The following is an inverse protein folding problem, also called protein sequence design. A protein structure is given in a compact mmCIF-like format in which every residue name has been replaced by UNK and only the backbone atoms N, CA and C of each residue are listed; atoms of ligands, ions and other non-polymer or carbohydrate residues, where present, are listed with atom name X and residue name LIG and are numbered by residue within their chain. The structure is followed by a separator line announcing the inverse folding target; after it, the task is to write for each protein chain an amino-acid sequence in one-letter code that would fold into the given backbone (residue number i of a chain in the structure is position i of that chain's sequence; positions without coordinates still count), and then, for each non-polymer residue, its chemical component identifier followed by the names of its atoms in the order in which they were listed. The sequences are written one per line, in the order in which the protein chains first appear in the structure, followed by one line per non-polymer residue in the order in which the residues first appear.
data_IF_619475038789
#
_entry.id   IF_619475038789
#
_cell.length_a   1.000
_cell.length_b   1.000
_cell.length_c   1.000
_cell.angle_alpha   90.00
_cell.angle_beta   90.00
_cell.angle_gamma   90.00
#
_symmetry.space_group_name_H-M   'P 1'
#
loop_
_entity.id
_entity.type
_entity.pdbx_description
1 polymer ?
#
# COMPACT_ATOMS: atom_id res chain seq x y z
N UNK A 1 -13.42 16.48 -6.92
CA UNK A 1 -12.72 16.11 -6.47
C UNK A 1 -11.97 15.18 -5.59
N UNK A 2 -11.57 13.98 -5.63
CA UNK A 2 -11.07 12.56 -4.62
C UNK A 2 -10.11 13.75 -3.98
N UNK A 3 -9.48 12.74 -2.81
CA UNK A 3 -8.75 13.13 -1.92
C UNK A 3 -7.89 12.35 -1.80
N UNK A 4 -8.03 10.68 -2.44
CA UNK A 4 -7.15 10.15 -2.91
C UNK A 4 -7.58 9.25 -3.77
N UNK A 5 -6.34 8.96 -4.91
CA UNK A 5 -6.92 7.66 -5.72
C UNK A 5 -5.60 7.01 -6.14
N UNK A 6 -5.96 5.45 -5.52
CA UNK A 6 -5.44 4.63 -5.40
C UNK A 6 -5.04 3.66 -6.88
N UNK A 7 -4.07 3.59 -6.91
CA UNK A 7 -3.38 2.53 -8.37
C UNK A 7 -2.54 1.39 -7.90
N UNK A 8 -3.45 0.24 -9.30
CA UNK A 8 -2.76 -0.73 -8.97
C UNK A 8 -3.53 -2.08 -8.87
N UNK A 9 -3.50 -2.82 -8.97
CA UNK A 9 -4.19 -4.31 -8.73
C UNK A 9 -5.01 -4.66 -7.72
N UNK A 10 -6.78 -4.57 -7.80
CA UNK A 10 -7.06 -5.77 -6.72
C UNK A 10 -6.60 -7.09 -7.00
N UNK A 11 -6.31 -7.72 -6.10
CA UNK A 11 -6.10 -9.38 -6.31
C UNK A 11 -6.94 -10.61 -5.53
N UNK A 12 -6.91 -11.36 -5.74
CA UNK A 12 -7.37 -12.56 -4.85
C UNK A 12 -6.27 -13.03 -4.05
N UNK A 13 -6.19 -13.40 -2.55
CA UNK A 13 -5.21 -13.46 -2.36
C UNK A 13 -5.71 -14.76 -1.53
N UNK A 14 -5.17 -16.03 -1.24
CA UNK A 14 -5.05 -17.02 -0.79
C UNK A 14 -4.03 -16.83 0.31
N UNK A 15 -4.34 -17.36 1.38
CA UNK A 15 -3.60 -16.81 2.95
C UNK A 15 -4.05 -18.13 3.88
N UNK A 16 -2.72 -18.46 3.95
CA UNK A 16 -2.55 -20.30 4.41
C UNK A 16 -1.88 -19.71 6.24
N UNK A 17 -2.15 -19.46 7.40
CA UNK A 17 -2.25 -19.38 8.81
C UNK A 17 -1.36 -20.48 9.45
N UNK A 18 -0.67 -20.52 10.05
CA UNK A 18 0.13 -22.00 10.83
C UNK A 18 -0.84 -22.63 11.18
N UNK A 19 -2.11 -22.01 11.91
CA UNK A 19 -3.09 -23.08 12.45
C UNK A 19 -3.60 -23.86 11.81
N UNK A 20 -3.94 -23.73 10.51
CA UNK A 20 -5.51 -24.00 9.69
C UNK A 20 -4.82 -25.12 8.63
N UNK A 21 -5.65 -25.79 7.97
CA UNK A 21 -5.57 -26.99 7.00
C UNK A 21 -5.95 -26.16 5.69
N UNK A 22 -6.84 -25.31 5.60
CA UNK A 22 -7.01 -24.36 4.69
C UNK A 22 -7.14 -22.90 4.83
N UNK A 23 -6.55 -22.48 3.14
CA UNK A 23 -6.15 -21.00 2.96
C UNK A 23 -7.37 -20.14 3.57
N UNK A 24 -7.73 -19.02 3.80
CA UNK A 24 -8.74 -18.34 3.53
C UNK A 24 -8.78 -17.33 1.92
N UNK A 25 -9.79 -17.68 1.52
CA UNK A 25 -9.84 -16.56 0.53
C UNK A 25 -10.47 -14.97 0.15
N UNK A 26 -9.87 -14.33 0.07
CA UNK A 26 -9.88 -12.87 0.15
C UNK A 26 -9.59 -12.14 -0.67
N UNK A 27 -10.05 -10.50 -0.70
CA UNK A 27 -9.77 -9.55 -1.36
C UNK A 27 -8.97 -9.03 -0.61
N UNK A 28 -7.79 -9.10 -1.89
CA UNK A 28 -6.40 -8.44 -1.95
C UNK A 28 -5.80 -7.48 -2.80
N UNK A 29 -4.65 -6.86 -2.34
CA UNK A 29 -4.01 -5.90 -3.10
C UNK A 29 -3.96 -4.75 -2.84
N UNK A 30 -2.68 -4.17 -2.86
CA UNK A 30 -2.94 -2.72 -2.15
C UNK A 30 -3.31 -1.45 -2.48
N UNK A 31 -4.74 -1.30 -3.55
CA UNK A 31 -5.09 -0.66 -3.87
C UNK A 31 -6.89 -1.25 -2.75
N UNK A 32 -6.83 -2.23 -2.58
CA UNK A 32 -7.78 -2.39 -1.66
C UNK A 32 -7.84 -2.18 -0.30
N UNK A 33 -6.60 -1.98 0.41
CA UNK A 33 -5.83 -2.01 1.48
C UNK A 33 -5.96 -0.72 1.94
N UNK A 34 -5.21 -0.03 0.96
CA UNK A 34 -5.14 1.63 1.05
C UNK A 34 -5.91 2.03 0.66
N UNK A 35 -7.51 2.44 -0.23
CA UNK A 35 -8.39 2.55 -0.21
C UNK A 35 -9.37 2.30 0.53
N UNK A 36 -9.76 1.12 1.62
CA UNK A 36 -10.48 0.94 2.66
C UNK A 36 -10.02 1.79 4.13
N UNK A 37 -8.88 1.76 3.95
CA UNK A 37 -8.39 2.16 4.98
C UNK A 37 -8.52 3.75 5.21
N UNK A 38 -8.13 4.32 4.40
CA UNK A 38 -8.33 6.03 3.97
C UNK A 38 -9.76 6.15 3.89
N UNK A 39 -10.66 5.11 3.15
CA UNK A 39 -12.33 5.78 3.13
C UNK A 39 -12.67 5.19 4.66
N UNK A 40 -12.55 4.69 5.67
CA UNK A 40 -12.50 4.52 7.16
C UNK A 40 -12.27 5.78 7.96
N UNK A 41 -11.20 6.27 7.56
CA UNK A 41 -11.38 7.84 7.89
C UNK A 41 -11.97 9.09 7.41
N UNK A 42 -12.87 8.60 6.13
CA UNK A 42 -13.92 9.19 5.45
C UNK A 42 -13.33 9.95 4.30
N UNK A 43 -11.98 9.39 4.00
CA UNK A 43 -11.36 10.32 3.14
C UNK A 43 -12.58 9.98 1.51
N UNK A 44 -12.58 10.65 0.47
CA UNK A 44 -13.20 10.63 -0.80
C UNK A 44 -12.12 9.47 -1.74
N UNK A 45 -12.20 8.60 -2.25
CA UNK A 45 -11.66 7.25 -2.69
C UNK A 45 -11.77 7.09 -3.93
N UNK A 46 -10.67 6.78 -5.38
CA UNK A 46 -11.55 6.54 -6.21
C UNK A 46 -10.05 5.38 -6.50
N UNK A 47 -9.90 4.46 -7.12
CA UNK A 47 -9.20 3.05 -7.78
C UNK A 47 -8.99 3.42 -9.01
N UNK A 48 -8.27 3.25 -9.66
CA UNK A 48 -7.48 2.82 -10.78
C UNK A 48 -6.92 1.61 -10.70
N UNK A 49 -7.63 0.32 -11.22
CA UNK A 49 -6.71 -0.82 -11.35
C UNK A 49 -7.70 -1.62 -12.38
N UNK A 50 -7.15 -2.64 -12.85
CA UNK A 50 -7.22 -4.13 -13.71
C UNK A 50 -7.75 -5.46 -12.75
N UNK A 51 -8.77 -5.97 -13.44
CA UNK A 51 -9.13 -7.09 -13.09
C UNK A 51 -9.66 -8.34 -14.24
N UNK A 52 -9.71 -9.51 -13.98
CA UNK A 52 -9.95 -10.29 -15.05
C UNK A 52 -11.41 -10.70 -14.81
N UNK A 53 -11.78 -11.47 -15.80
CA UNK A 53 -13.42 -12.00 -15.76
C UNK A 53 -13.73 -12.95 -14.51
N UNK A 54 -13.15 -13.33 -13.60
CA UNK A 54 -13.03 -13.96 -12.72
C UNK A 54 -13.68 -13.03 -11.44
N UNK A 55 -13.13 -11.94 -11.35
CA UNK A 55 -13.81 -11.28 -10.34
C UNK A 55 -14.67 -11.04 -9.68
N UNK A 56 -14.53 -11.37 -8.60
CA UNK A 56 -16.23 -11.38 -7.55
C UNK A 56 -16.90 -10.43 -7.90
N UNK A 57 -18.12 -10.35 -8.23
CA UNK A 57 -19.35 -9.09 -8.34
C UNK A 57 -19.26 -8.80 -7.28
N UNK A 58 -19.49 -9.61 -5.77
CA UNK A 58 -19.52 -9.68 -4.32
C UNK A 58 -18.32 -8.77 -4.09
N UNK A 59 -17.23 -8.35 -4.22
CA UNK A 59 -16.08 -7.63 -3.68
C UNK A 59 -16.58 -6.18 -4.42
N UNK A 60 -16.61 -5.91 -5.80
CA UNK A 60 -17.17 -5.17 -6.65
C UNK A 60 -18.49 -4.38 -5.63
N UNK A 61 -19.73 -5.03 -5.60
CA UNK A 61 -20.55 -4.52 -4.96
C UNK A 61 -20.43 -3.54 -3.20
N UNK A 62 -19.68 -4.87 -2.51
CA UNK A 62 -18.92 -4.48 -1.18
C UNK A 62 -17.69 -3.08 -1.08
N UNK A 63 -17.25 -2.61 -2.58
CA UNK A 63 -16.19 -1.68 -2.70
C UNK A 63 -17.18 -0.42 -2.58
N UNK A 64 -18.16 -0.40 -3.44
CA UNK A 64 -19.37 0.76 -3.78
C UNK A 64 -19.71 0.47 -2.57
N UNK A 65 -19.95 -0.08 -1.52
CA UNK A 65 -20.89 -0.15 -0.49
C UNK A 65 -19.93 0.81 0.60
N UNK A 66 -19.08 0.29 0.81
CA UNK A 66 -18.26 1.09 1.54
C UNK A 66 -17.50 2.70 0.95
N UNK A 67 -18.17 2.98 -0.13
CA UNK A 67 -18.79 4.52 -0.81
C UNK A 67 -16.59 4.95 -1.52
N UNK A 68 -16.25 3.43 -2.08
CA UNK A 68 -15.32 3.96 -2.83
C UNK A 68 -15.62 4.06 -4.48
N UNK A 69 -15.17 4.99 -5.04
CA UNK A 69 -14.95 5.08 -6.71
C UNK A 69 -14.42 4.38 -7.64
N UNK A 70 -15.64 3.02 -8.15
CA UNK A 70 -14.67 2.40 -9.26
C UNK A 70 -15.16 2.41 -10.77
N UNK A 71 -14.87 3.65 -10.89
CA UNK A 71 -15.67 3.75 -12.37
C UNK A 71 -14.31 3.58 -13.03
N UNK A 72 -12.86 3.32 -12.45
CA UNK A 72 -11.46 3.11 -13.60
C UNK A 72 -11.17 1.52 -12.91
N UNK A 73 -11.41 0.97 -12.91
CA UNK A 73 -11.83 -0.45 -12.75
C UNK A 73 -12.10 -1.40 -13.69
N UNK A 74 -10.69 -0.86 -14.90
CA UNK A 74 -11.03 -1.99 -16.19
C UNK A 74 -10.99 -3.01 -16.08
N UNK A 75 -12.12 -4.19 -16.64
CA UNK A 75 -11.75 -5.59 -16.43
C UNK A 75 -11.51 -6.31 -18.31
N UNK A 76 -10.83 -7.23 -17.88
CA UNK A 76 -10.40 -7.91 -19.42
C UNK A 76 -10.89 -9.08 -19.40
N UNK A 77 -11.38 -9.80 -20.03
CA UNK A 77 -12.66 -10.41 -20.68
C UNK A 77 -11.50 -11.70 -20.35
N UNK A 78 -10.79 -11.76 -21.33
CA UNK A 78 -9.69 -12.81 -21.47
C UNK A 78 -8.77 -13.53 -20.64
N UNK A 79 -8.30 -12.69 -19.45
CA UNK A 79 -7.60 -12.69 -18.10
C UNK A 79 -7.98 -13.27 -17.33
N UNK A 80 -7.37 -13.70 -16.30
CA UNK A 80 -7.76 -13.56 -15.01
C UNK A 80 -7.26 -13.03 -13.66
N UNK A 81 -7.81 -12.38 -13.02
CA UNK A 81 -7.13 -11.59 -11.95
C UNK A 81 -6.22 -12.05 -11.47
N UNK A 82 -5.40 -10.80 -10.66
CA UNK A 82 -4.30 -11.54 -10.19
C UNK A 82 -4.65 -11.91 -8.81
N UNK A 83 -3.51 -13.29 -8.75
CA UNK A 83 -3.80 -14.10 -7.58
C UNK A 83 -2.77 -13.97 -6.77
N UNK A 84 -2.24 -14.51 -5.54
CA UNK A 84 -1.32 -14.32 -5.04
C UNK A 84 -1.56 -15.75 -3.92
N UNK A 85 -0.83 -17.19 -3.52
CA UNK A 85 -0.42 -17.88 -2.43
C UNK A 85 0.35 -17.04 -1.20
N UNK A 86 -0.09 -16.77 0.56
CA UNK A 86 0.71 -16.51 0.57
C UNK A 86 0.87 -17.30 2.15
N UNK A 87 1.61 -17.34 2.38
CA UNK A 87 1.88 -18.78 3.42
C UNK A 87 2.84 -18.47 4.87
N UNK A 88 2.49 -18.14 5.59
CA UNK A 88 3.01 -17.90 6.91
C UNK A 88 3.58 -18.90 7.80
N UNK A 89 5.33 -18.42 8.07
CA UNK A 89 5.50 -19.15 9.22
C UNK A 89 4.71 -19.50 10.59
N UNK A 90 5.22 -20.22 11.56
CA UNK A 90 4.69 -19.99 12.61
C UNK A 90 4.21 -18.67 13.89
N UNK A 91 5.10 -17.81 13.27
CA UNK A 91 5.28 -16.90 14.33
C UNK A 91 4.59 -15.33 14.03
N UNK A 92 4.34 -15.85 12.24
CA UNK A 92 3.39 -14.83 11.53
C UNK A 92 4.90 -13.52 10.79
N UNK A 93 6.12 -13.77 10.98
CA UNK A 93 7.42 -12.95 10.88
C UNK A 93 8.11 -12.85 9.61
N UNK A 94 7.64 -14.07 9.00
CA UNK A 94 7.70 -14.59 7.41
C UNK A 94 6.81 -14.93 7.17
N UNK A 95 6.55 -14.69 5.17
CA UNK A 95 5.69 -15.68 4.34
C UNK A 95 6.35 -15.81 3.10
N UNK A 96 6.52 -16.63 2.90
CA UNK A 96 6.49 -16.99 1.17
C UNK A 96 5.44 -16.78 0.35
N UNK A 97 5.59 -16.31 -0.85
CA UNK A 97 4.68 -15.51 -1.58
C UNK A 97 4.56 -16.17 -2.79
N UNK A 98 3.73 -16.66 -3.67
CA UNK A 98 3.80 -17.02 -5.06
C UNK A 98 2.70 -16.35 -5.84
N UNK A 99 3.09 -15.63 -6.55
CA UNK A 99 2.03 -15.42 -7.57
C UNK A 99 1.55 -16.69 -9.16
N UNK A 100 -0.16 -17.06 -8.83
CA UNK A 100 -0.26 -18.16 -8.95
C UNK A 100 -0.92 -17.37 -11.04
N UNK A 101 -1.99 -16.19 -11.39
CA UNK A 101 -1.91 -15.50 -11.93
C UNK A 101 -1.52 -13.96 -12.04
N UNK A 102 -1.72 -13.27 -12.75
CA UNK A 102 -0.93 -11.63 -12.93
C UNK A 102 -2.32 -11.35 -13.94
N UNK A 103 -3.15 -10.21 -13.39
CA UNK A 103 -3.97 -9.41 -14.57
C UNK A 103 -2.94 -8.67 -15.83
N UNK A 104 -3.63 -8.18 -17.10
CA UNK A 104 -2.83 -7.41 -17.76
C UNK A 104 -2.31 -6.25 -17.40
N UNK A 105 -1.11 -5.55 -17.21
CA UNK A 105 -0.93 -4.06 -17.15
C UNK A 105 -1.92 -3.27 -17.12
N UNK A 106 -2.13 -2.49 -16.16
CA UNK A 106 -2.59 -1.00 -16.25
C UNK A 106 -1.62 -0.20 -17.66
N UNK A 107 -2.65 0.05 -18.61
CA UNK A 107 -2.40 0.94 -19.84
C UNK A 107 -2.55 2.53 -19.62
N UNK A 108 -1.92 3.04 -20.70
CA UNK A 108 -2.26 4.42 -20.64
C UNK A 108 -3.87 5.02 -20.79
N UNK A 109 -3.97 3.69 -22.07
CA UNK A 109 -5.93 3.88 -22.01
C UNK A 109 -7.07 4.07 -21.02
N UNK A 110 -6.29 2.97 -19.97
CA UNK A 110 -7.16 2.79 -18.35
C UNK A 110 -7.27 3.89 -17.61
N UNK A 111 -6.41 4.81 -18.05
CA UNK A 111 -5.86 5.88 -17.23
C UNK A 111 -6.22 7.40 -17.85
N UNK A 112 -6.46 7.24 -19.34
CA UNK A 112 -7.34 8.72 -19.86
C UNK A 112 -8.07 9.30 -19.27
N UNK A 113 -9.01 8.48 -18.13
CA UNK A 113 -10.28 9.59 -17.61
C UNK A 113 -10.07 9.56 -16.32
N UNK A 114 -9.04 9.40 -15.90
CA UNK A 114 -9.08 9.07 -14.15
C UNK A 114 -8.86 11.36 -13.62
N UNK A 115 -9.86 11.27 -12.43
CA UNK A 115 -10.07 12.81 -12.08
C UNK A 115 -8.99 13.26 -11.32
N UNK A 116 -9.23 14.48 -11.37
CA UNK A 116 -7.73 15.40 -10.09
C UNK A 116 -8.47 14.57 -8.76
N UNK A 117 -7.34 14.71 -7.96
CA UNK A 117 -7.03 14.27 -6.28
C UNK A 117 -5.91 14.96 -6.05
N UNK A 118 -6.04 15.24 -4.64
CA UNK A 118 -5.01 15.56 -4.15
C UNK A 118 -3.75 15.08 -3.61
N UNK A 119 -3.63 13.27 -3.55
CA UNK A 119 -2.98 12.64 -4.01
C UNK A 119 -3.38 11.12 -4.70
N UNK A 120 -2.24 10.98 -5.37
CA UNK A 120 -2.58 9.59 -6.31
C UNK A 120 -0.95 8.92 -5.54
N UNK A 121 -1.84 7.82 -5.54
CA UNK A 121 -0.87 6.94 -4.76
C UNK A 121 -0.79 5.41 -5.56
N UNK A 122 0.50 5.24 -5.73
CA UNK A 122 1.20 3.89 -6.89
C UNK A 122 1.60 3.01 -5.29
N UNK A 123 0.61 1.89 -5.92
CA UNK A 123 0.80 1.14 -4.93
C UNK A 123 0.70 -0.31 -5.67
N UNK A 124 1.72 -0.56 -6.84
CA UNK A 124 1.97 -1.68 -7.66
C UNK A 124 2.19 -2.96 -6.85
N UNK A 125 1.63 -4.18 -7.16
CA UNK A 125 1.70 -5.41 -6.62
C UNK A 125 3.03 -6.95 -7.27
N UNK A 126 2.16 -6.14 -8.84
CA UNK A 126 2.75 -7.44 -9.79
C UNK A 126 3.58 -6.52 -10.99
N UNK A 127 3.99 -5.83 -10.13
CA UNK A 127 4.76 -5.29 -11.95
C UNK A 127 3.75 -4.10 -12.88
N UNK A 128 2.79 -4.09 -12.49
CA UNK A 128 1.44 -4.14 -13.98
C UNK A 128 1.46 -2.47 -14.30
N UNK A 129 2.42 -1.39 -13.46
CA UNK A 129 2.56 -0.08 -13.90
C UNK A 129 3.85 0.48 -14.43
N UNK A 130 3.92 1.08 -15.59
CA UNK A 130 5.19 1.16 -15.63
C UNK A 130 5.32 2.71 -15.66
N UNK A 131 6.89 3.05 -16.06
CA UNK A 131 7.25 4.72 -15.97
C UNK A 131 6.22 5.75 -17.09
N UNK A 132 5.86 5.44 -18.03
CA UNK A 132 4.40 6.43 -18.61
C UNK A 132 3.68 6.37 -18.06
N UNK A 133 2.80 5.31 -17.47
CA UNK A 133 1.38 5.21 -16.64
C UNK A 133 1.67 6.23 -15.19
N UNK A 134 2.54 6.09 -14.84
CA UNK A 134 2.74 6.99 -13.71
C UNK A 134 2.80 8.19 -14.09
N UNK A 135 4.29 8.97 -14.63
CA UNK A 135 4.20 10.15 -15.59
C UNK A 135 2.95 10.76 -15.41
N UNK A 136 1.96 10.24 -16.36
CA UNK A 136 0.57 10.48 -17.18
C UNK A 136 0.02 10.69 -15.52
N UNK A 137 -0.23 9.62 -14.59
CA UNK A 137 -0.41 10.20 -13.29
C UNK A 137 -0.45 10.92 -11.95
N UNK A 138 1.27 11.27 -12.46
CA UNK A 138 1.30 12.77 -11.56
C UNK A 138 0.42 13.49 -12.10
N UNK A 139 0.24 13.84 -12.94
CA UNK A 139 -0.47 15.05 -13.70
C UNK A 139 -2.45 14.74 -13.08
N UNK A 140 -2.01 14.28 -12.39
CA UNK A 140 -4.09 13.92 -11.87
C UNK A 140 -3.85 14.01 -10.08
N UNK A 141 -2.76 14.19 -9.67
CA UNK A 141 -2.74 14.46 -8.55
C UNK A 141 -1.59 15.87 -7.95
N UNK A 142 -1.79 16.14 -7.25
CA UNK A 142 -0.68 17.28 -6.49
C UNK A 142 0.08 16.54 -5.88
N UNK A 143 -0.02 15.37 -5.43
CA UNK A 143 1.45 15.03 -4.43
C UNK A 143 1.08 13.73 -5.41
N UNK A 144 2.54 12.73 -6.00
CA UNK A 144 2.66 11.66 -5.90
C UNK A 144 2.83 10.41 -4.46
N UNK A 145 2.34 9.66 -4.31
CA UNK A 145 2.97 8.60 -3.66
C UNK A 145 2.93 7.60 -4.06
N UNK A 146 4.33 7.06 -3.38
CA UNK A 146 4.57 5.20 -4.31
C UNK A 146 4.90 4.56 -3.40
N UNK A 147 4.14 3.37 -3.28
CA UNK A 147 5.58 2.16 -2.35
C UNK A 147 5.84 1.20 -4.09
N UNK A 148 7.03 1.15 -4.24
CA UNK A 148 7.59 0.61 -4.83
C UNK A 148 7.58 -1.28 -4.66
N UNK A 149 6.97 -1.48 -3.86
CA UNK A 149 6.95 -3.40 -3.23
C UNK A 149 6.61 -4.00 -5.18
N UNK A 150 5.68 -3.51 -6.08
CA UNK A 150 5.41 -4.35 -7.46
C UNK A 150 6.18 -4.15 -8.24
N UNK A 151 7.66 -2.68 -8.25
CA UNK A 151 8.63 -2.55 -9.21
C UNK A 151 9.78 -2.98 -8.63
N UNK A 152 9.90 -3.55 -7.30
CA UNK A 152 11.10 -4.35 -6.91
C UNK A 152 10.47 -6.11 -7.00
N UNK A 153 9.43 -6.38 -7.00
CA UNK A 153 8.94 -8.05 -7.20
C UNK A 153 9.74 -8.57 -8.59
N UNK A 154 10.49 -9.80 -8.37
CA UNK A 154 10.86 -10.79 -9.33
C UNK A 154 9.73 -12.06 -8.93
N UNK A 155 9.48 -12.44 -11.03
CA UNK A 155 8.67 -13.56 -10.63
C UNK A 155 9.39 -14.34 -11.56
N UNK A 156 9.83 -16.00 -10.75
CA UNK A 156 10.37 -17.01 -11.25
C UNK A 156 8.91 -17.88 -12.10
N UNK A 157 9.96 -18.77 -12.91
CA UNK A 157 8.82 -19.61 -13.90
C UNK A 157 7.60 -20.72 -12.81
N UNK A 158 7.83 -20.35 -11.73
CA UNK A 158 7.17 -21.30 -10.52
C UNK A 158 5.85 -20.55 -10.05
N UNK A 159 5.97 -19.03 -10.19
CA UNK A 159 5.19 -17.75 -9.92
C UNK A 159 6.26 -17.26 -8.61
N UNK A 160 7.06 -17.88 -7.67
CA UNK A 160 7.66 -17.65 -6.14
C UNK A 160 8.01 -15.98 -6.80
N UNK A 161 8.14 -15.34 -5.93
CA UNK A 161 8.01 -14.24 -5.28
C UNK A 161 9.24 -13.57 -4.71
N UNK A 162 10.22 -12.96 -5.51
CA UNK A 162 11.17 -12.48 -4.91
C UNK A 162 11.88 -11.05 -5.09
N UNK A 163 12.87 -10.86 -4.27
CA UNK A 163 12.80 -9.18 -4.46
C UNK A 163 14.04 -9.12 -5.26
N UNK A 164 14.00 -8.16 -5.69
CA UNK A 164 14.87 -7.48 -7.01
C UNK A 164 15.18 -6.34 -6.99
N UNK A 165 16.37 -5.54 -7.64
CA UNK A 165 16.97 -4.11 -7.63
C UNK A 165 16.18 -3.48 -8.31
N UNK A 166 15.46 -2.17 -7.88
CA UNK A 166 14.38 -1.28 -9.02
C UNK A 166 15.32 -1.32 -10.32
N UNK A 167 14.65 -1.26 -11.63
CA UNK A 167 15.12 -1.63 -12.89
C UNK A 167 15.05 0.20 -13.41
N UNK A 168 14.11 0.95 -12.95
CA UNK A 168 13.59 2.12 -13.65
C UNK A 168 13.59 2.82 -12.65
N UNK A 169 14.84 3.62 -12.20
CA UNK A 169 14.92 4.65 -11.06
C UNK A 169 14.33 6.03 -11.54
N UNK A 170 13.85 6.13 -13.01
CA UNK A 170 13.09 7.45 -13.72
C UNK A 170 12.02 7.74 -12.88
N UNK A 171 11.19 6.55 -11.80
CA UNK A 171 10.16 6.45 -11.83
C UNK A 171 10.05 7.39 -10.11
N UNK A 172 11.72 7.29 -9.56
CA UNK A 172 12.07 7.74 -8.30
C UNK A 172 11.55 9.36 -8.53
N UNK A 173 11.90 10.01 -9.54
CA UNK A 173 12.22 11.85 -9.73
C UNK A 173 10.53 12.39 -9.84
N UNK A 174 9.82 11.43 -9.71
CA UNK A 174 8.20 11.50 -9.90
C UNK A 174 7.82 12.01 -8.62
N UNK A 175 8.08 11.32 -8.06
CA UNK A 175 8.01 10.83 -6.08
C UNK A 175 7.67 12.27 -5.36
N UNK A 176 6.72 12.23 -4.77
CA UNK A 176 6.88 13.56 -3.40
C UNK A 176 7.00 12.64 -1.85
N UNK A 177 6.09 11.56 -2.13
CA UNK A 177 5.53 10.57 -0.65
C UNK A 177 6.45 9.56 -1.31
N UNK A 178 7.83 8.91 -0.86
CA UNK A 178 7.91 7.21 -0.98
C UNK A 178 7.69 7.06 0.34
N UNK A 179 6.95 5.30 0.11
CA UNK A 179 6.75 4.82 1.57
C UNK A 179 7.55 3.11 0.92
N UNK A 180 7.85 2.72 2.11
CA UNK A 180 8.61 0.53 1.64
C UNK A 180 8.64 -0.03 2.77
N UNK A 181 8.96 -0.91 3.12
CA UNK A 181 9.50 -1.66 4.02
C UNK A 181 11.34 -1.50 3.86
N UNK A 182 12.02 -1.86 4.32
CA UNK A 182 13.29 -1.96 4.67
C UNK A 182 13.64 -2.47 3.97
N UNK A 183 13.37 -3.92 3.34
CA UNK A 183 13.75 -4.67 2.39
C UNK A 183 13.25 -3.95 0.94
N UNK A 184 12.73 -3.05 0.77
CA UNK A 184 12.44 -3.05 -0.47
C UNK A 184 13.23 -0.84 -0.65
N UNK A 185 13.26 -0.78 0.21
CA UNK A 185 14.46 0.84 0.18
C UNK A 185 15.85 0.40 -0.22
N UNK A 186 16.03 -0.98 0.64
CA UNK A 186 17.00 -1.42 0.53
C UNK A 186 17.51 -2.09 -1.91
N UNK A 187 17.04 -2.87 -1.62
CA UNK A 187 16.56 -2.90 -2.97
C UNK A 187 16.87 -1.40 -4.15
N UNK A 188 15.80 -1.15 -3.96
CA UNK A 188 15.28 0.31 -4.67
C UNK A 188 17.02 1.33 -4.50
N UNK A 189 17.45 1.11 -3.19
CA UNK A 189 18.90 2.23 -3.27
C UNK A 189 19.76 1.58 -3.38
N UNK A 190 20.27 0.05 -3.13
CA UNK A 190 21.25 -0.74 -3.52
C UNK A 190 22.02 -0.53 -1.97
N UNK A 191 21.55 0.23 -1.36
CA UNK A 191 22.23 0.42 0.60
C UNK A 191 21.79 -0.42 1.24
N UNK A 192 22.50 -1.20 1.90
CA UNK A 192 22.53 -1.73 3.40
C UNK A 192 21.80 -1.21 4.80
N UNK A 193 22.34 0.23 4.99
CA UNK A 193 22.30 1.03 5.99
C UNK A 193 20.44 2.18 5.78
N UNK A 194 19.89 2.36 6.68
CA UNK A 194 18.49 3.02 6.24
C UNK A 194 18.94 4.19 6.37
N UNK A 195 19.78 5.21 7.08
CA UNK A 195 19.66 6.45 6.78
C UNK A 195 20.62 6.98 5.17
N UNK A 196 21.67 5.79 5.13
CA UNK A 196 22.04 6.25 3.93
C UNK A 196 21.14 6.35 2.30
N UNK A 197 20.34 5.20 2.80
CA UNK A 197 18.84 4.47 1.72
C UNK A 197 17.92 6.05 1.60
N UNK A 198 17.27 6.41 2.57
CA UNK A 198 16.61 7.38 2.87
C UNK A 198 17.46 8.87 2.52
N UNK A 199 18.21 9.13 2.32
CA UNK A 199 19.17 9.74 2.28
C UNK A 199 19.28 10.13 0.50
N UNK A 200 19.28 8.95 -0.25
CA UNK A 200 19.61 8.47 -1.65
C UNK A 200 17.97 8.91 -1.92
N UNK A 201 16.97 8.40 -1.70
CA UNK A 201 15.66 8.71 -1.86
C UNK A 201 15.24 10.14 -1.62
N UNK A 202 15.76 10.80 -0.74
CA UNK A 202 15.19 12.45 -1.09
C UNK A 202 16.32 13.09 -2.28
N UNK A 203 17.48 12.84 -2.28
CA UNK A 203 18.09 13.25 -3.42
C UNK A 203 17.28 12.85 -5.20
N UNK A 204 16.12 11.83 -5.44
CA UNK A 204 15.52 11.98 -6.12
C UNK A 204 14.53 12.51 -6.33
N UNK A 205 14.20 13.47 -5.06
CA UNK A 205 13.35 14.60 -5.29
C UNK A 205 11.73 14.38 -4.19
N UNK A 206 11.97 12.82 -3.50
CA UNK A 206 11.11 12.70 -2.42
C UNK A 206 11.20 13.76 -0.93
N UNK A 207 9.95 14.44 -1.06
CA UNK A 207 9.94 15.21 -0.05
C UNK A 207 9.66 14.56 1.53
N UNK A 208 8.80 13.50 1.40
CA UNK A 208 8.40 12.46 2.60
C UNK A 208 9.14 10.97 2.15
N UNK A 209 9.39 10.59 3.35
CA UNK A 209 10.21 9.36 2.79
C UNK A 209 9.80 8.68 4.09
N UNK A 210 9.11 7.09 3.96
CA UNK A 210 8.67 6.97 4.79
C UNK A 210 8.96 5.03 4.86
N UNK A 211 9.95 4.77 5.73
CA UNK A 211 10.24 3.33 5.92
C UNK A 211 9.32 2.04 7.32
N UNK A 212 8.47 1.22 6.82
CA UNK A 212 8.12 0.50 7.66
C UNK A 212 8.83 -0.44 7.69
N UNK A 213 8.85 -0.81 9.65
CA UNK A 213 10.05 -1.83 10.28
C UNK A 213 9.02 -2.43 11.19
N UNK A 214 8.09 -3.24 10.24
CA UNK A 214 7.20 -3.89 11.39
C UNK A 214 6.60 -3.74 12.76
N UNK A 215 6.96 -4.34 13.55
CA UNK A 215 6.30 -4.37 15.31
C UNK A 215 7.81 -3.43 15.54
N UNK A 216 8.54 -3.49 15.22
CA UNK A 216 9.19 -1.66 15.68
C UNK A 216 9.10 -0.04 14.83
N UNK A 217 7.61 0.04 14.44
CA UNK A 217 7.39 0.82 14.06
C UNK A 217 7.46 1.53 12.69
N UNK A 218 7.76 2.40 12.80
CA UNK A 218 8.09 3.24 10.92
C UNK A 218 9.60 4.39 11.27
N UNK A 219 10.34 4.47 10.30
CA UNK A 219 10.94 5.70 10.45
C UNK A 219 10.18 6.61 9.17
N UNK A 220 10.44 7.91 8.94
CA UNK A 220 9.59 8.91 8.66
C UNK A 220 10.63 10.16 8.29
N UNK A 221 10.95 10.68 7.61
CA UNK A 221 12.09 11.78 6.95
C UNK A 221 11.16 12.91 6.33
N UNK A 222 11.17 13.47 6.62
CA UNK A 222 10.65 14.83 6.07
C UNK A 222 11.65 15.98 5.83
N UNK A 223 12.05 16.14 4.33
CA UNK A 223 12.89 17.28 3.92
C UNK A 223 14.50 17.02 4.55
N UNK A 224 14.41 15.39 4.75
CA UNK A 224 15.55 14.97 5.28
C UNK A 224 15.54 15.20 7.19
N UNK A 225 15.03 15.56 7.81
CA UNK A 225 14.80 15.49 9.34
C UNK A 225 14.10 13.98 9.70
N UNK A 226 14.75 13.43 10.29
CA UNK A 226 14.73 12.01 10.35
C UNK A 226 13.72 11.73 12.16
N UNK A 227 12.47 11.12 11.70
CA UNK A 227 11.29 10.83 13.18
C UNK A 227 11.21 9.23 13.89
N UNK A 228 11.36 8.71 14.53
CA UNK A 228 10.85 7.51 14.61
C UNK A 228 9.74 7.14 15.37
N UNK A 229 8.83 6.64 14.28
CA UNK A 229 7.33 6.70 14.86
C UNK A 229 7.28 5.16 15.48
N UNK A 230 7.51 5.18 16.84
CA UNK A 230 6.48 4.07 17.41
C UNK A 230 5.49 3.07 16.85
N UNK A 231 5.34 1.67 16.49
CA UNK A 231 4.53 1.21 15.90
C UNK A 231 3.33 0.92 17.61
N UNK A 232 1.90 1.11 16.93
CA UNK A 232 0.53 0.76 17.57
C UNK A 232 0.44 -0.54 17.58
N UNK A 233 0.81 -1.15 19.39
CA UNK A 233 0.60 -2.69 19.30
C UNK A 233 -0.69 -3.45 18.83
N UNK A 234 -1.05 -4.19 17.80
CA UNK A 234 -2.47 -4.81 18.00
C UNK A 234 -2.66 -5.84 19.26
N UNK A 235 -4.21 -5.74 19.40
CA UNK A 235 -4.96 -6.56 20.47
C UNK A 235 -4.76 -7.79 20.64
N UNK A 236 -4.55 -8.50 19.14
CA UNK A 236 -4.07 -9.33 18.67
C UNK A 236 -3.56 -9.27 17.18
N UNK A 237 -2.14 -9.54 17.23
CA UNK A 237 -2.18 -10.32 16.08
C UNK A 237 -2.58 -11.46 15.33
N UNK A 238 -3.06 -11.62 13.97
CA UNK A 238 -3.96 -12.40 13.13
C UNK A 238 -3.77 -12.37 12.08
N UNK A 239 -3.33 -11.95 10.96
CA UNK A 239 -2.49 -11.93 10.03
C UNK A 239 -2.22 -10.56 9.82
N UNK A 240 -0.75 -10.25 9.16
CA UNK A 240 0.09 -9.31 9.21
C UNK A 240 -0.10 -8.81 7.55
N UNK A 241 -1.31 -9.25 6.87
CA UNK A 241 -1.02 -8.59 5.25
C UNK A 241 -1.94 -7.52 5.13
N UNK A 242 -1.50 -6.73 4.47
CA UNK A 242 -1.73 -5.68 4.16
C UNK A 242 -1.53 -4.25 5.44
N UNK A 243 -0.64 -4.36 6.27
CA UNK A 243 -0.68 -3.84 7.39
C UNK A 243 0.60 -3.06 6.69
N UNK A 244 1.04 -2.71 5.85
CA UNK A 244 2.12 -1.41 5.29
C UNK A 244 1.06 -0.76 4.30
N UNK A 245 -0.03 -1.49 3.50
CA UNK A 245 -0.76 -0.72 2.94
C UNK A 245 -2.24 0.08 3.26
N UNK A 246 -2.43 -0.40 4.77
CA UNK A 246 -3.39 0.10 5.66
C UNK A 246 -2.77 1.38 6.22
N UNK A 247 -1.29 1.19 6.78
CA UNK A 247 -0.12 2.58 7.08
C UNK A 247 -0.27 3.90 6.14
N UNK A 248 -0.29 3.21 5.16
CA UNK A 248 0.05 4.74 3.47
C UNK A 248 -1.41 5.14 3.77
N UNK A 249 -2.77 3.96 3.62
CA UNK A 249 -4.19 4.54 3.43
C UNK A 249 -4.49 5.66 4.58
N UNK A 250 -4.16 4.87 5.57
CA UNK A 250 -3.91 5.87 6.82
C UNK A 250 -3.73 7.59 6.71
N UNK A 251 -2.27 7.08 6.50
CA UNK A 251 -1.42 8.29 6.54
C UNK A 251 -1.87 9.13 5.42
N UNK A 252 -2.00 8.99 4.38
CA UNK A 252 -2.71 10.15 3.07
C UNK A 252 -4.04 10.79 3.04
N UNK A 253 -4.56 9.83 3.93
CA UNK A 253 -6.26 10.47 4.43
C UNK A 253 -5.74 11.86 5.25
N UNK A 254 -4.86 11.40 6.28
CA UNK A 254 -4.91 12.85 7.29
C UNK A 254 -4.11 13.68 6.16
N UNK A 255 -3.05 13.53 5.62
CA UNK A 255 -2.33 14.28 4.58
C UNK A 255 -2.53 14.95 3.39
N UNK A 256 -3.84 14.54 3.36
CA UNK A 256 -4.76 14.95 2.04
C UNK A 256 -5.84 16.01 2.81
N UNK A 257 -5.97 16.21 3.95
CA UNK A 257 -6.60 17.15 4.77
C UNK A 257 -5.47 18.52 5.18
N UNK A 258 -4.48 18.52 4.84
CA UNK A 258 -3.17 19.05 5.57
C UNK A 258 -2.86 19.03 6.82
N UNK A 259 -2.79 18.09 7.45
CA UNK A 259 -2.21 17.66 9.07
C UNK A 259 -0.80 17.51 8.69
N UNK A 260 0.12 17.66 9.65
CA UNK A 260 1.13 16.86 9.78
C UNK A 260 1.75 15.95 10.10
N UNK A 261 2.94 15.57 9.22
CA UNK A 261 3.43 14.37 9.10
C UNK A 261 3.86 13.59 10.33
N UNK A 262 3.58 14.09 11.41
CA UNK A 262 3.42 13.12 12.49
C UNK A 262 2.46 12.26 12.81
N UNK A 263 1.19 13.34 12.96
CA UNK A 263 -0.44 12.80 13.00
C UNK A 263 -0.60 12.00 12.31
N UNK A 264 -0.26 12.13 10.94
CA UNK A 264 -0.17 11.43 9.73
C UNK A 264 -0.09 10.06 10.13
N UNK A 265 1.80 10.10 10.32
CA UNK A 265 2.35 8.65 10.63
C UNK A 265 1.81 7.73 11.77
N UNK A 266 1.39 8.36 13.27
CA UNK A 266 0.46 7.70 13.88
C UNK A 266 -1.03 6.93 13.79
N UNK A 267 -1.57 8.06 13.01
CA UNK A 267 -3.02 7.31 12.31
C UNK A 267 -2.60 6.73 11.09
N UNK A 268 -1.31 6.46 10.64
CA UNK A 268 -1.26 5.16 9.56
C UNK A 268 -0.53 3.60 10.60
N UNK A 269 0.12 4.17 11.60
CA UNK A 269 0.10 3.28 12.72
C UNK A 269 -0.60 2.66 13.08
N UNK A 270 -1.47 3.34 13.73
CA UNK A 270 -2.99 2.97 14.12
C UNK A 270 -4.08 2.26 13.13
N UNK A 271 -4.21 2.86 11.72
CA UNK A 271 -4.97 1.55 11.25
C UNK A 271 -3.83 0.63 10.77
N UNK A 272 -2.63 0.62 10.48
CA UNK A 272 -1.29 -0.72 10.52
C UNK A 272 -2.12 -1.58 11.57
N UNK A 273 -1.85 -0.99 12.86
CA UNK A 273 -2.72 -2.29 13.94
C UNK A 273 -4.18 -2.91 14.47
N UNK A 274 -4.86 -2.31 13.57
CA UNK A 274 -6.08 -2.55 13.66
C UNK A 274 -6.51 -3.69 12.58
N UNK A 275 -5.80 -3.47 11.22
CA UNK A 275 -5.98 -4.62 9.93
C UNK A 275 -5.64 -6.23 10.40
N UNK A 276 -4.65 -5.78 11.25
CA UNK A 276 -3.60 -6.87 11.47
C UNK A 276 -4.32 -8.20 12.41
N UNK A 277 -5.67 -7.26 13.10
CA UNK A 277 -6.39 -8.22 14.26
C UNK A 277 -6.82 -9.10 13.24
N UNK A 278 -7.42 -9.00 12.32
CA UNK A 278 -8.63 -10.15 11.31
C UNK A 278 -7.84 -10.61 10.38
N UNK A 279 -8.53 -11.38 9.33
CA UNK A 279 -7.85 -11.36 8.22
C UNK A 279 -8.33 -10.86 6.83
N UNK A 280 -7.32 -10.82 5.97
CA UNK A 280 -8.29 -9.78 5.02
C UNK A 280 -8.14 -8.29 5.09
N UNK A 281 -9.00 -7.52 4.30
CA UNK A 281 -9.39 -5.86 4.16
C UNK A 281 -10.45 -5.50 4.85
N UNK A 282 -11.29 -6.63 5.63
CA UNK A 282 -12.37 -6.74 6.45
C UNK A 282 -12.06 -6.20 7.69
N UNK A 283 -11.15 -6.40 8.81
CA UNK A 283 -10.62 -4.87 9.73
C UNK A 283 -10.41 -4.32 10.14
N UNK A 284 -10.63 -3.08 8.87
CA UNK A 284 -10.13 -1.83 9.22
C UNK A 284 -10.39 -0.89 10.71
N UNK A 285 -11.47 -1.32 11.01
CA UNK A 285 -11.50 -0.51 12.31
C UNK A 285 -12.39 0.56 11.59
N UNK A 286 -12.93 1.44 12.79
CA UNK A 286 -13.72 2.89 12.42
C UNK A 286 -12.39 3.34 12.73
N UNK A 287 -13.15 5.06 12.30
CA UNK A 287 -11.98 6.42 12.27
C UNK A 287 -12.11 6.74 13.52
N UNK A 288 -12.96 6.60 14.69
CA UNK A 288 -12.82 6.49 15.93
C UNK A 288 -11.96 5.27 16.98
N UNK A 289 -12.25 4.21 16.44
CA UNK A 289 -10.68 3.50 16.86
C UNK A 289 -9.36 3.74 16.38
N UNK A 290 -9.40 4.11 15.12
CA UNK A 290 -8.11 4.64 14.59
C UNK A 290 -7.72 5.63 15.24
N UNK A 291 -8.55 6.57 15.67
CA UNK A 291 -8.12 8.03 16.58
C UNK A 291 -7.82 7.45 17.48
N UNK A 292 -8.00 6.91 18.57
CA UNK A 292 -8.38 5.86 19.83
C UNK A 292 -7.04 5.86 20.08
N UNK A 293 -6.24 5.19 18.86
CA UNK A 293 -5.11 4.26 18.77
C UNK A 293 -3.78 5.58 18.76
N UNK A 294 -3.86 6.37 17.77
CA UNK A 294 -4.16 7.39 17.27
C UNK A 294 -2.95 8.65 17.91
N UNK A 295 -3.88 9.08 19.01
CA UNK A 295 -3.97 9.80 19.88
C UNK A 295 -2.35 9.73 20.93
N UNK A 296 -2.51 8.82 21.62
CA UNK A 296 -1.47 8.26 22.72
C UNK A 296 -0.38 8.13 22.05
N UNK A 297 0.01 7.89 20.83
CA UNK A 297 0.95 7.95 19.84
C UNK A 297 1.77 8.92 19.65
N UNK A 298 1.14 10.04 19.37
CA UNK A 298 1.38 11.78 19.22
C UNK A 298 1.65 12.30 20.39
N UNK A 299 0.55 12.36 21.40
CA UNK A 299 1.02 12.85 22.83
C UNK A 299 1.90 12.35 23.37
N UNK A 300 2.89 11.31 23.19
CA UNK A 300 4.07 10.67 24.11
C UNK A 300 4.95 11.74 23.02
N UNK A 301 4.77 11.89 22.05
CA UNK A 301 5.94 12.68 20.99
C UNK A 301 6.45 11.54 20.39
N UNK A 302 6.93 12.04 19.10
CA UNK A 302 7.85 11.40 17.83
C UNK A 302 9.03 11.49 18.65
N UNK A 303 10.17 10.71 18.47
CA UNK A 303 11.35 10.78 18.92
C UNK A 303 12.56 11.50 17.73
N UNK A 304 12.81 12.84 17.85
CA UNK A 304 13.80 13.23 17.10
C UNK A 304 15.15 12.68 16.97
#
# INVERSE_FOLDING_TARGET
MFDIISVGHFAIDSILLPDRKNPFIVLGGSAAYVSLAARHLNARVAVVSKVGNDFPEAYRWWLGQEGIDLLNVAKDDNSQTTRFELKYNADLSERSLRSEHRAPPITVEDISRVPKAEVVHIGSIAGEIGFDEIQRLKDCGKVLSLDPQGLVRNFDETGNVTISPLIDKRVLELVDIFKSSLIEVQAVTGMSELAPAIKAIHHYGARIVIVTLGAKGSVVSVEGMIHDVPACPPEKLVDPTGAGDAFIGGFLAEYARGEDSSWCSCVGSAAASLVVEGVGPTHMGTGDEIYARARPLYEKGIKE
#
